data_IF_669201445211
#
_entry.id   IF_669201445211
#
_cell.length_a   1.000
_cell.length_b   1.000
_cell.length_c   1.000
_cell.angle_alpha   90.00
_cell.angle_beta   90.00
_cell.angle_gamma   90.00
#
_symmetry.space_group_name_H-M   'P 1'
#
loop_
_entity.id
_entity.type
_entity.pdbx_description
1 polymer ?
#
# COMPACT_ATOMS: atom_id res chain seq x y z
N UNK A 1 -1.59 29.65 22.32
CA UNK A 1 -3.05 28.68 22.24
C UNK A 1 -3.20 28.38 21.58
N UNK A 2 -3.64 28.35 20.14
CA UNK A 2 -3.58 27.29 19.16
C UNK A 2 -3.00 26.16 18.81
N UNK A 3 -2.16 26.15 19.25
CA UNK A 3 -0.41 25.20 18.75
C UNK A 3 -0.98 24.14 19.53
N UNK A 4 -1.22 24.33 20.69
CA UNK A 4 -0.87 23.01 21.77
C UNK A 4 -2.33 22.36 21.59
N UNK A 5 -3.83 23.11 21.40
CA UNK A 5 -4.57 22.34 21.07
C UNK A 5 -4.62 21.38 19.46
N UNK A 6 -4.00 21.97 18.59
CA UNK A 6 -3.87 20.90 17.84
C UNK A 6 -2.70 19.46 17.66
N UNK A 7 -1.21 20.07 18.67
CA UNK A 7 -0.22 19.00 18.91
C UNK A 7 -1.34 18.26 19.47
N UNK A 8 -2.20 18.36 20.77
CA UNK A 8 -3.06 17.59 21.29
C UNK A 8 -3.75 16.63 20.63
N UNK A 9 -3.91 16.95 19.20
CA UNK A 9 -5.21 16.03 18.57
C UNK A 9 -4.18 15.32 17.89
N UNK A 10 -2.99 15.23 17.91
CA UNK A 10 -1.76 14.43 17.20
C UNK A 10 -0.87 12.95 18.15
N UNK A 11 -1.71 13.05 18.84
CA UNK A 11 -1.06 11.61 19.87
C UNK A 11 -1.11 10.47 19.57
N UNK A 12 -0.89 9.84 20.21
CA UNK A 12 -0.31 8.43 20.14
C UNK A 12 -1.93 7.71 20.51
N UNK A 13 -1.99 7.77 21.56
CA UNK A 13 -3.30 7.76 22.30
C UNK A 13 -5.23 7.95 21.61
N UNK A 14 -5.11 9.25 21.01
CA UNK A 14 -6.02 9.60 20.15
C UNK A 14 -6.42 8.97 18.84
N UNK A 15 -4.64 8.80 18.15
CA UNK A 15 -4.69 7.79 17.12
C UNK A 15 -5.42 6.52 17.18
N UNK A 16 -4.90 6.11 18.05
CA UNK A 16 -5.24 4.31 18.56
C UNK A 16 -6.83 4.67 18.75
N UNK A 17 -7.41 5.14 19.56
CA UNK A 17 -8.52 5.56 19.47
C UNK A 17 -9.45 5.69 18.71
N UNK A 18 -8.89 6.40 17.87
CA UNK A 18 -9.66 6.65 16.36
C UNK A 18 -9.43 5.51 15.39
N UNK A 19 -8.32 4.63 15.80
CA UNK A 19 -8.15 3.43 14.80
C UNK A 19 -9.14 2.39 15.16
N UNK A 20 -9.36 2.36 16.59
CA UNK A 20 -10.23 1.44 17.05
C UNK A 20 -11.39 1.46 16.86
N UNK A 21 -12.08 2.88 16.92
CA UNK A 21 -13.19 2.98 16.51
C UNK A 21 -13.64 2.70 14.85
N UNK A 22 -12.28 3.02 14.01
CA UNK A 22 -12.99 3.10 13.03
C UNK A 22 -12.93 1.61 12.41
N UNK A 23 -12.23 0.64 12.80
CA UNK A 23 -12.02 -0.77 12.90
C UNK A 23 -13.49 -1.41 13.34
N UNK A 24 -13.99 -1.00 14.58
CA UNK A 24 -15.50 -1.52 15.35
C UNK A 24 -16.31 -1.20 14.15
N UNK A 25 -15.90 0.00 13.45
CA UNK A 25 -17.38 0.67 12.56
C UNK A 25 -17.36 -0.43 11.26
N UNK A 26 -16.46 -0.77 10.69
CA UNK A 26 -15.90 -1.56 9.99
C UNK A 26 -15.90 -2.77 9.87
N UNK A 27 -16.28 -3.36 11.19
CA UNK A 27 -15.97 -5.10 11.92
C UNK A 27 -14.26 -5.80 11.24
N UNK A 28 -13.05 -4.62 11.87
CA UNK A 28 -11.97 -4.96 11.60
C UNK A 28 -11.16 -5.16 12.61
N UNK A 29 -12.04 -5.66 13.70
CA UNK A 29 -11.32 -5.74 15.17
C UNK A 29 -10.43 -6.60 14.65
N UNK A 30 -10.29 -8.06 14.20
CA UNK A 30 -9.42 -9.17 13.83
C UNK A 30 -8.63 -8.78 13.12
N UNK A 31 -7.23 -8.89 12.60
CA UNK A 31 -6.54 -9.48 11.76
C UNK A 31 -7.37 -10.45 10.77
N UNK A 32 -7.80 -9.25 8.99
CA UNK A 32 -8.29 -10.53 8.03
C UNK A 32 -7.20 -10.68 7.11
N UNK A 33 -6.16 -10.65 7.21
CA UNK A 33 -4.71 -10.89 6.92
C UNK A 33 -4.44 -12.48 6.67
N UNK A 34 -4.94 -12.30 5.12
CA UNK A 34 -4.26 -13.90 4.61
C UNK A 34 -2.73 -13.99 4.69
N UNK A 35 -2.70 -15.31 5.38
CA UNK A 35 -1.07 -15.96 5.47
C UNK A 35 -0.50 -15.69 3.82
N UNK A 36 0.33 -14.97 3.62
CA UNK A 36 0.97 -14.85 2.39
C UNK A 36 2.16 -15.92 2.27
N UNK A 37 2.99 -16.21 0.63
CA UNK A 37 3.77 -16.91 0.83
C UNK A 37 4.68 -16.30 1.22
N UNK A 38 6.16 -16.38 2.26
CA UNK A 38 7.14 -15.70 3.29
C UNK A 38 8.33 -15.18 1.80
N UNK A 39 8.45 -14.50 1.29
CA UNK A 39 9.65 -13.69 0.13
C UNK A 39 10.79 -14.32 -0.07
N UNK A 40 11.05 -14.90 1.28
CA UNK A 40 12.81 -14.98 1.93
C UNK A 40 12.91 -16.87 0.78
N UNK A 41 11.96 -17.41 1.09
CA UNK A 41 11.89 -18.84 0.44
C UNK A 41 11.12 -18.92 -0.49
N UNK A 42 10.26 -17.85 -1.45
CA UNK A 42 10.11 -18.38 -2.69
C UNK A 42 10.46 -17.29 -3.21
N UNK A 43 10.33 -17.12 -5.05
CA UNK A 43 10.18 -16.31 -5.94
C UNK A 43 8.77 -14.92 -5.86
N UNK A 44 9.29 -13.84 -5.94
CA UNK A 44 8.72 -12.82 -5.66
C UNK A 44 7.51 -12.62 -6.76
N UNK A 45 7.41 -13.61 -7.93
CA UNK A 45 6.04 -13.61 -8.51
C UNK A 45 5.25 -14.49 -7.84
N UNK A 46 5.61 -15.45 -7.32
CA UNK A 46 4.65 -16.26 -6.07
C UNK A 46 4.22 -15.68 -5.13
N UNK A 47 4.28 -14.50 -4.85
CA UNK A 47 3.39 -13.58 -3.91
C UNK A 47 2.55 -13.00 -4.22
N UNK A 48 1.41 -12.97 -3.20
CA UNK A 48 0.14 -12.29 -4.51
C UNK A 48 0.02 -11.24 -4.15
N UNK A 49 0.46 -10.81 -2.60
CA UNK A 49 0.53 -8.75 -2.70
C UNK A 49 1.33 -8.26 -3.35
N UNK A 50 2.64 -9.11 -4.32
CA UNK A 50 4.02 -8.57 -5.30
C UNK A 50 3.26 -8.62 -6.15
N UNK A 51 2.21 -9.65 -6.98
CA UNK A 51 2.19 -9.59 -8.32
C UNK A 51 0.65 -8.49 -8.66
N UNK A 52 0.03 -8.17 -7.68
CA UNK A 52 -1.34 -6.50 -7.61
C UNK A 52 -0.21 -5.27 -7.66
N UNK A 53 0.84 -5.32 -7.42
CA UNK A 53 1.69 -4.66 -7.54
C UNK A 53 2.71 -4.04 -8.76
N UNK A 54 2.69 -5.56 -9.44
CA UNK A 54 3.50 -5.44 -10.77
C UNK A 54 2.26 -4.86 -12.29
N UNK A 55 1.36 -4.93 -12.25
CA UNK A 55 0.12 -4.90 -13.02
C UNK A 55 0.20 -6.02 -14.17
N UNK A 56 0.76 -7.07 -14.07
CA UNK A 56 0.93 -8.28 -15.31
C UNK A 56 -0.22 -8.75 -15.82
N UNK A 57 -1.56 -8.37 -15.14
CA UNK A 57 -2.40 -9.01 -15.51
C UNK A 57 -3.29 -7.85 -16.34
N UNK A 58 -3.06 -6.65 -16.58
CA UNK A 58 -4.08 -5.92 -17.35
C UNK A 58 -3.03 -5.73 -18.83
N UNK A 59 -1.28 -6.17 -18.52
CA UNK A 59 -0.61 -6.32 -19.45
C UNK A 59 -0.53 -7.35 -20.44
N UNK A 60 -0.88 -8.97 -19.77
CA UNK A 60 -1.26 -10.28 -20.44
C UNK A 60 -2.32 -9.83 -21.11
N UNK A 61 -4.16 -8.88 -20.24
CA UNK A 61 -5.16 -9.06 -20.88
C UNK A 61 -4.96 -8.19 -22.31
N UNK A 62 -4.30 -6.95 -22.49
CA UNK A 62 -3.71 -6.18 -23.63
C UNK A 62 -3.11 -7.50 -24.65
N UNK A 63 -1.99 -7.49 -24.41
CA UNK A 63 -1.29 -8.78 -25.43
C UNK A 63 -2.52 -9.96 -26.34
N UNK A 64 -3.42 -10.24 -25.04
CA UNK A 64 -4.06 -11.69 -25.49
C UNK A 64 -4.96 -10.84 -26.81
N UNK A 65 -5.41 -9.68 -26.01
CA UNK A 65 -6.34 -8.75 -27.15
C UNK A 65 -5.73 -8.43 -28.05
N UNK A 66 -4.57 -7.94 -29.14
CA UNK A 66 -3.33 -7.70 -29.87
C UNK A 66 -3.49 -9.23 -30.72
N UNK A 67 -3.30 -10.48 -30.47
CA UNK A 67 -3.40 -11.79 -30.55
C UNK A 67 -4.33 -12.09 -31.23
N UNK A 68 -5.72 -11.62 -30.90
CA UNK A 68 -7.38 -12.30 -31.09
C UNK A 68 -6.96 -11.16 -32.00
N UNK A 69 -6.81 -9.59 -32.14
CA UNK A 69 -7.10 -8.79 -33.41
C UNK A 69 -5.99 -9.14 -34.63
N UNK A 70 -4.75 -9.56 -34.37
CA UNK A 70 -4.12 -10.30 -35.06
C UNK A 70 -4.62 -11.74 -36.30
N UNK A 71 -5.32 -12.46 -35.39
CA UNK A 71 -6.05 -14.00 -35.82
C UNK A 71 -7.77 -13.32 -36.37
N UNK A 72 -7.84 -12.49 -36.22
CA UNK A 72 -9.01 -12.05 -36.97
C UNK A 72 -9.31 -11.33 -37.84
N UNK A 73 -7.97 -10.26 -37.35
CA UNK A 73 -7.49 -9.87 -39.23
C UNK A 73 -6.72 -10.49 -40.28
N UNK A 74 -6.63 -11.82 -40.03
CA UNK A 74 -5.57 -12.89 -40.86
C UNK A 74 -7.12 -13.42 -41.38
N UNK A 75 -7.61 -13.78 -40.53
CA UNK A 75 -8.91 -14.42 -41.57
C UNK A 75 -9.96 -13.59 -42.57
N UNK A 76 -10.06 -12.23 -41.89
CA UNK A 76 -10.90 -11.11 -42.42
C UNK A 76 -10.42 -10.02 -43.08
N UNK A 77 -9.50 -9.86 -43.58
CA UNK A 77 -8.66 -8.58 -43.95
C UNK A 77 -9.35 -7.56 -44.24
N UNK A 78 -10.93 -7.97 -44.90
CA UNK A 78 -11.22 -6.40 -45.51
C UNK A 78 -12.67 -5.41 -44.56
N UNK A 79 -12.67 -6.78 -43.47
CA UNK A 79 -13.15 -6.40 -42.18
C UNK A 79 -12.86 -6.45 -41.03
N UNK A 80 -11.45 -5.27 -41.21
CA UNK A 80 -10.75 -4.82 -40.12
C UNK A 80 -10.70 -3.62 -39.79
N UNK A 81 -11.71 -3.20 -38.64
CA UNK A 81 -11.40 -1.53 -38.50
C UNK A 81 -9.86 -1.08 -38.00
N UNK A 82 -10.41 0.18 -37.89
CA UNK A 82 -8.62 1.06 -38.16
C UNK A 82 -8.49 1.06 -36.45
N UNK A 83 -9.30 1.06 -35.66
CA UNK A 83 -9.09 1.21 -34.49
C UNK A 83 -7.66 -0.02 -33.53
N UNK A 84 -8.21 -0.93 -34.48
CA UNK A 84 -6.85 -2.48 -34.06
C UNK A 84 -5.32 -1.59 -33.79
N UNK A 85 -5.49 -0.48 -34.84
CA UNK A 85 -3.94 -0.18 -34.85
C UNK A 85 -3.19 0.70 -33.49
N UNK A 86 -4.42 1.00 -32.63
CA UNK A 86 -4.40 1.63 -31.52
C UNK A 86 -4.25 0.81 -30.57
N UNK A 87 -4.03 -0.89 -30.65
CA UNK A 87 -4.18 -1.96 -29.60
C UNK A 87 -2.50 -1.93 -29.50
N UNK A 88 -1.55 -1.81 -30.62
CA UNK A 88 -0.53 -2.33 -29.95
C UNK A 88 0.39 -0.71 -29.18
N UNK A 89 0.01 0.02 -29.72
CA UNK A 89 0.01 1.83 -28.76
C UNK A 89 -0.04 1.51 -27.37
N UNK A 90 -1.56 0.96 -26.85
CA UNK A 90 -2.22 0.40 -25.80
C UNK A 90 -0.78 -0.59 -25.10
N UNK A 91 -0.80 -1.44 -26.16
CA UNK A 91 0.18 -2.64 -25.29
C UNK A 91 1.58 -2.23 -24.79
N UNK A 92 2.33 -1.20 -25.62
CA UNK A 92 3.69 -0.68 -25.34
C UNK A 92 3.09 0.01 -24.08
N UNK A 93 2.25 1.18 -24.08
CA UNK A 93 2.16 1.81 -22.54
C UNK A 93 2.00 0.78 -21.25
N UNK A 94 0.87 -0.51 -21.65
CA UNK A 94 1.12 -1.27 -20.65
C UNK A 94 2.59 -2.20 -20.26
N UNK A 95 2.98 -1.98 -21.28
CA UNK A 95 4.45 -2.83 -20.76
C UNK A 95 5.59 -1.85 -19.89
N UNK A 96 5.19 -0.53 -20.33
CA UNK A 96 5.98 0.34 -19.13
C UNK A 96 5.39 0.15 -18.06
N UNK A 97 4.27 0.69 -17.67
CA UNK A 97 3.46 0.51 -16.74
C UNK A 97 4.20 -0.93 -16.11
N UNK A 98 3.81 -2.10 -16.41
CA UNK A 98 4.25 -3.27 -15.88
C UNK A 98 5.51 -3.46 -15.47
N UNK A 99 6.04 -2.84 -16.40
CA UNK A 99 7.63 -2.48 -16.63
C UNK A 99 8.26 -2.03 -14.87
N UNK A 100 7.64 -0.98 -14.97
CA UNK A 100 7.83 -0.12 -13.57
C UNK A 100 7.05 -0.69 -12.48
N UNK A 101 6.15 -1.39 -12.62
CA UNK A 101 5.77 -2.28 -11.12
C UNK A 101 6.31 -3.67 -10.98
N UNK A 102 6.72 -4.11 -11.73
CA UNK A 102 7.43 -5.34 -11.68
C UNK A 102 8.92 -5.09 -11.45
N UNK A 103 9.53 -3.38 -11.15
CA UNK A 103 11.08 -3.48 -11.09
C UNK A 103 10.50 -2.80 -9.59
N UNK A 104 9.53 -2.15 -9.35
CA UNK A 104 8.89 -1.92 -7.46
C UNK A 104 8.86 -2.99 -6.73
N UNK A 105 8.33 -3.96 -7.43
CA UNK A 105 7.56 -5.19 -6.85
C UNK A 105 9.04 -5.66 -6.45
N UNK A 106 10.12 -6.05 -7.50
CA UNK A 106 11.18 -6.41 -7.17
C UNK A 106 12.27 -5.85 -5.65
N UNK A 107 12.23 -4.83 -6.08
CA UNK A 107 12.93 -3.99 -5.12
C UNK A 107 12.43 -3.98 -3.82
N UNK A 108 11.03 -4.15 -3.49
CA UNK A 108 10.11 -4.54 -2.13
C UNK A 108 10.25 -5.85 -2.10
N UNK A 109 10.43 -6.63 -2.46
CA UNK A 109 10.65 -8.00 -2.47
C UNK A 109 12.10 -8.33 -1.87
N UNK A 110 12.93 -7.37 -2.59
CA UNK A 110 14.57 -7.33 -2.01
C UNK A 110 15.04 -6.31 -0.46
N UNK A 111 14.32 -5.59 -0.17
CA UNK A 111 14.13 -5.33 0.74
C UNK A 111 13.52 -6.20 2.08
N UNK A 112 12.46 -6.38 1.72
CA UNK A 112 11.78 -7.41 2.51
C UNK A 112 12.50 -8.70 2.71
N UNK A 113 13.14 -9.22 2.19
CA UNK A 113 14.48 -10.24 2.35
C UNK A 113 15.57 -9.84 3.68
N UNK A 114 15.90 -8.27 3.50
CA UNK A 114 16.60 -8.37 4.94
C UNK A 114 16.02 -8.51 5.93
N UNK A 115 17.19 -8.55 7.25
CA UNK A 115 16.75 -8.41 8.17
C UNK A 115 15.78 -7.49 9.01
N UNK A 116 14.63 -7.30 9.55
CA UNK A 116 14.03 -6.14 10.05
C UNK A 116 15.20 -5.72 11.10
N UNK A 117 14.97 -3.79 10.76
CA UNK A 117 16.01 -3.23 11.48
C UNK A 117 15.50 -2.85 12.63
N UNK A 118 14.03 -2.18 12.15
CA UNK A 118 13.21 -1.45 13.47
C UNK A 118 12.48 -1.91 13.86
N UNK A 119 11.83 -1.97 15.55
CA UNK A 119 10.73 -2.24 15.71
C UNK A 119 9.90 -0.88 16.02
N UNK A 120 8.53 -0.75 15.59
CA UNK A 120 7.93 0.26 15.90
C UNK A 120 5.96 -0.05 16.38
N UNK A 121 5.74 0.84 17.17
CA UNK A 121 4.30 0.92 16.61
C UNK A 121 4.01 1.43 15.78
N UNK A 122 2.37 0.50 15.56
CA UNK A 122 1.76 1.21 14.46
C UNK A 122 0.15 1.34 14.52
N UNK A 123 -0.58 2.00 14.18
CA UNK A 123 -2.10 2.41 14.20
C UNK A 123 -2.52 2.03 12.46
N UNK A 124 -3.44 1.68 12.03
CA UNK A 124 -4.07 1.26 11.05
C UNK A 124 -4.94 2.46 11.32
N UNK A 125 -5.01 3.78 10.18
CA UNK A 125 -5.92 4.92 10.05
C UNK A 125 -6.71 4.23 8.52
N UNK A 126 -8.16 4.68 8.28
CA UNK A 126 -8.59 4.79 7.26
C UNK A 126 -9.25 6.30 7.19
N UNK A 127 -8.25 6.72 5.61
CA UNK A 127 -8.71 8.03 5.36
C UNK A 127 -10.36 8.14 4.56
N UNK A 128 -10.82 8.80 4.69
CA UNK A 128 -11.88 9.14 3.78
C UNK A 128 -12.05 10.00 2.51
N UNK A 129 -10.99 11.33 2.60
CA UNK A 129 -10.54 11.33 1.18
C UNK A 129 -9.19 10.65 0.69
N UNK A 130 -8.59 9.97 0.91
CA UNK A 130 -8.08 9.18 -0.17
C UNK A 130 -8.00 7.51 0.08
N UNK A 131 -8.85 6.81 -0.81
CA UNK A 131 -9.14 5.55 -1.01
C UNK A 131 -8.28 4.86 -0.81
N UNK A 132 -7.52 4.73 0.25
CA UNK A 132 -6.43 3.90 0.47
C UNK A 132 -6.19 3.84 2.11
N UNK A 133 -6.36 3.04 2.91
CA UNK A 133 -5.71 2.58 4.28
C UNK A 133 -4.37 3.10 4.73
N UNK A 134 -4.31 4.09 5.55
CA UNK A 134 -2.41 4.45 6.09
C UNK A 134 -2.27 3.52 7.48
N UNK A 135 -0.83 3.08 7.64
CA UNK A 135 -0.24 2.64 8.67
C UNK A 135 0.71 3.94 9.49
N UNK A 136 0.22 4.33 10.16
CA UNK A 136 1.41 5.45 10.99
C UNK A 136 2.05 4.57 11.88
N UNK A 137 3.38 4.88 12.04
CA UNK A 137 4.55 4.51 12.73
C UNK A 137 4.85 5.61 13.70
N UNK A 138 5.34 4.92 15.14
CA UNK A 138 5.34 5.73 16.45
C UNK A 138 6.63 4.82 16.98
N UNK A 139 7.43 5.87 17.53
CA UNK A 139 9.15 4.90 18.33
C UNK A 139 7.94 4.16 19.05
N UNK A 140 8.93 2.88 19.10
CA UNK A 140 8.47 2.37 20.31
C UNK A 140 9.11 2.14 21.82
N UNK A 141 9.75 3.16 21.78
CA UNK A 141 10.04 3.33 23.13
C UNK A 141 9.72 5.20 23.55
N UNK A 142 8.62 5.82 22.87
CA UNK A 142 7.88 6.61 22.88
C UNK A 142 6.55 6.78 24.23
N UNK A 143 6.91 8.18 24.59
CA UNK A 143 5.54 8.19 25.40
C UNK A 143 4.15 8.17 24.49
N UNK A 144 2.72 8.22 25.04
CA UNK A 144 1.20 8.36 24.21
C UNK A 144 0.92 9.41 24.14
N UNK A 145 2.32 10.71 24.50
CA UNK A 145 2.16 11.93 23.66
C UNK A 145 2.78 12.32 22.74
N UNK A 146 3.77 11.18 22.12
CA UNK A 146 4.46 10.92 20.92
C UNK A 146 3.62 11.18 19.62
N UNK A 147 4.02 12.12 18.95
CA UNK A 147 3.53 12.18 17.19
C UNK A 147 4.25 10.96 16.44
N UNK A 148 3.17 10.89 15.42
CA UNK A 148 3.79 10.08 14.26
C UNK A 148 5.35 10.44 13.72
N UNK A 149 5.85 9.32 13.34
CA UNK A 149 7.49 9.68 13.11
C UNK A 149 7.26 9.24 11.29
N UNK A 150 6.26 8.44 10.90
CA UNK A 150 5.88 7.70 9.16
C UNK A 150 4.63 7.38 9.10
N UNK A 151 4.64 7.68 8.27
CA UNK A 151 3.38 7.36 7.38
C UNK A 151 3.79 5.85 5.87
N UNK A 152 2.65 5.11 5.84
CA UNK A 152 3.15 4.47 4.86
C UNK A 152 1.57 3.72 4.55
N UNK A 153 0.98 3.96 3.09
CA UNK A 153 -0.49 3.90 2.75
C UNK A 153 -0.39 2.29 2.26
N UNK A 154 -0.92 1.93 2.83
CA UNK A 154 -1.97 0.51 2.09
C UNK A 154 -2.47 0.25 0.92
N UNK A 155 -2.68 -0.75 0.27
CA UNK A 155 -3.36 -0.85 -0.74
C UNK A 155 -4.55 -2.05 -0.24
N UNK A 156 -5.97 -0.89 -0.90
CA UNK A 156 -7.13 -2.36 -0.40
C UNK A 156 -7.12 -3.55 -1.43
N UNK A 157 -7.86 -4.84 -1.02
CA UNK A 157 -7.94 -5.57 -2.20
C UNK A 157 -8.97 -5.26 -2.91
N UNK A 158 -9.20 -6.30 -4.02
CA UNK A 158 -9.66 -6.12 -4.85
C UNK A 158 -11.09 -5.65 -4.49
N UNK A 159 -12.10 -4.91 -5.42
CA UNK A 159 -13.50 -4.72 -4.80
C UNK A 159 -14.47 -5.16 -4.08
N UNK A 160 -14.35 -6.99 -4.73
CA UNK A 160 -15.33 -7.60 -3.87
C UNK A 160 -15.16 -8.02 -1.98
N UNK A 161 -14.00 -7.87 -2.20
CA UNK A 161 -12.78 -7.91 -0.69
C UNK A 161 -12.26 -6.52 -0.69
N UNK A 162 -12.61 -5.92 -0.56
CA UNK A 162 -11.89 -4.32 -0.55
C UNK A 162 -11.21 -4.54 0.82
N UNK A 163 -11.63 -4.68 2.11
CA UNK A 163 -11.38 -4.83 3.47
C UNK A 163 -10.61 -6.11 3.88
N UNK A 164 -10.07 -7.20 3.16
CA UNK A 164 -9.37 -8.28 3.37
C UNK A 164 -7.98 -7.87 2.95
N UNK A 165 -7.57 -8.86 3.80
CA UNK A 165 -5.85 -8.46 3.80
C UNK A 165 -5.12 -7.34 4.45
N UNK A 166 -5.79 -6.73 5.70
CA UNK A 166 -5.76 -5.23 6.38
C UNK A 166 -5.39 -5.98 7.79
N UNK A 167 -4.02 -5.57 7.83
CA UNK A 167 -3.81 -5.86 9.71
C UNK A 167 -4.76 -5.34 10.49
N UNK A 168 -4.05 -6.07 12.02
CA UNK A 168 -4.94 -5.14 13.07
C UNK A 168 -4.69 -3.74 13.08
N UNK A 169 -6.03 -2.90 13.95
CA UNK A 169 -5.77 -1.56 13.56
C UNK A 169 -4.58 -1.27 14.57
N UNK A 170 -4.12 -1.87 15.87
CA UNK A 170 -3.21 -1.43 16.45
C UNK A 170 -1.71 -2.54 16.77
N UNK A 171 -0.89 -2.06 15.98
CA UNK A 171 -0.13 -3.35 16.55
C UNK A 171 1.36 -2.92 16.99
N UNK A 172 2.16 -4.07 17.04
CA UNK A 172 3.87 -3.31 16.19
C UNK A 172 4.18 -4.46 15.00
N UNK A 173 4.69 -3.07 14.42
CA UNK A 173 5.85 -3.95 13.11
C UNK A 173 7.03 -3.51 13.15
N UNK A 174 7.68 -4.68 12.54
CA UNK A 174 9.45 -4.76 12.53
C UNK A 174 9.60 -3.78 10.78
N UNK A 175 10.18 -3.00 11.03
CA UNK A 175 10.56 -2.00 9.81
C UNK A 175 11.72 -2.78 9.21
N UNK A 176 11.25 -3.00 7.61
CA UNK A 176 12.49 -3.47 6.68
C UNK A 176 12.72 -2.48 5.87
N UNK A 177 14.06 -2.08 5.39
CA UNK A 177 14.50 -0.85 4.63
C UNK A 177 15.12 0.33 5.18
N UNK A 178 15.59 1.26 4.38
CA UNK A 178 16.04 2.66 4.57
C UNK A 178 14.73 3.73 5.40
N UNK A 179 14.51 4.23 6.09
CA UNK A 179 13.89 4.85 6.87
C UNK A 179 14.21 6.57 6.21
N UNK A 180 15.01 6.83 6.01
CA UNK A 180 15.59 7.56 5.29
C UNK A 180 15.25 8.24 4.28
N UNK A 181 14.20 9.04 3.79
CA UNK A 181 13.48 9.76 2.71
C UNK A 181 13.55 8.80 1.33
N UNK A 182 12.06 9.18 1.37
CA UNK A 182 11.47 8.45 -0.35
C UNK A 182 12.05 6.71 -0.84
N UNK A 183 11.81 6.15 0.29
CA UNK A 183 12.83 4.54 0.47
C UNK A 183 11.79 3.35 0.72
N UNK A 184 12.04 2.42 -0.10
CA UNK A 184 10.77 1.87 -0.18
C UNK A 184 10.91 0.84 1.28
N UNK A 185 10.08 1.15 1.91
CA UNK A 185 9.59 0.34 3.45
C UNK A 185 8.86 -0.81 3.77
N UNK A 186 9.45 -1.94 3.75
CA UNK A 186 8.41 -3.12 4.28
C UNK A 186 7.89 -3.19 5.56
N UNK A 187 6.86 -3.41 6.00
CA UNK A 187 6.67 -3.47 7.45
C UNK A 187 6.59 -5.34 7.61
N UNK A 188 7.31 -5.46 8.30
CA UNK A 188 6.74 -7.15 8.92
C UNK A 188 5.88 -6.80 10.39
N UNK A 189 4.79 -7.39 10.12
CA UNK A 189 3.37 -7.40 11.18
C UNK A 189 3.16 -8.70 11.32
N UNK A 190 3.11 -9.36 12.61
CA UNK A 190 2.70 -11.29 13.20
C UNK A 190 3.75 -11.73 11.99
N UNK A 191 4.91 -11.39 12.01
CA UNK A 191 5.81 -12.24 11.06
C UNK A 191 5.32 -12.32 9.71
N UNK A 192 4.41 -11.28 8.76
CA UNK A 192 4.50 -11.79 7.69
C UNK A 192 4.68 -10.54 6.88
N UNK A 193 5.23 -9.94 6.06
CA UNK A 193 5.34 -8.70 5.39
C UNK A 193 3.91 -8.17 5.03
N UNK A 194 3.72 -6.86 4.73
CA UNK A 194 2.55 -6.11 4.41
C UNK A 194 3.66 -5.17 2.99
N UNK A 195 2.54 -5.44 1.99
CA UNK A 195 2.97 -4.63 0.94
C UNK A 195 2.46 -3.08 0.62
N UNK A 196 3.86 -2.18 0.86
CA UNK A 196 3.13 -0.59 0.34
C UNK A 196 2.28 -0.52 -0.77
N UNK A 197 1.55 0.63 -0.73
CA UNK A 197 0.90 1.17 -1.64
C UNK A 197 1.98 2.11 -2.35
N UNK A 198 2.59 2.84 -1.44
CA UNK A 198 3.44 4.01 -2.16
C UNK A 198 4.71 3.56 -1.17
N UNK A 199 5.88 5.05 -1.31
CA UNK A 199 6.81 4.99 -0.57
C UNK A 199 6.49 5.47 0.87
N UNK A 200 7.64 5.39 1.76
CA UNK A 200 7.57 5.76 2.96
C UNK A 200 7.78 7.28 3.56
N UNK A 201 6.40 8.06 4.23
CA UNK A 201 6.35 9.35 4.10
C UNK A 201 6.64 9.62 5.66
N UNK A 202 8.07 10.09 5.43
CA UNK A 202 8.43 10.86 6.74
C UNK A 202 7.51 12.04 7.23
N UNK A 203 6.59 11.91 8.38
CA UNK A 203 6.08 12.69 9.05
C UNK A 203 6.50 13.91 10.06
N UNK A 204 6.66 15.37 9.40
CA UNK A 204 7.11 16.06 10.39
C UNK A 204 5.44 16.77 10.54
N UNK A 205 5.05 17.07 11.67
CA UNK A 205 3.98 17.78 12.24
C UNK A 205 4.10 19.69 11.72
N UNK A 206 4.90 19.49 11.68
CA UNK A 206 5.51 21.37 12.05
C UNK A 206 5.48 21.39 9.71
N UNK A 207 5.29 20.78 9.43
CA UNK A 207 4.54 20.91 7.99
C UNK A 207 3.06 20.77 7.90
N UNK A 208 2.34 22.25 7.94
CA UNK A 208 1.03 22.04 7.57
C UNK A 208 0.33 20.71 6.33
N UNK A 209 1.01 20.59 5.27
CA UNK A 209 0.25 19.49 4.70
C UNK A 209 0.32 18.15 5.39
N UNK A 210 1.24 18.15 6.46
CA UNK A 210 1.24 16.56 7.50
C UNK A 210 0.39 16.54 8.26
N UNK A 211 0.39 17.78 8.99
CA UNK A 211 -0.47 18.16 9.84
C UNK A 211 -1.77 18.27 9.64
N UNK A 212 -2.60 18.63 7.98
CA UNK A 212 -3.73 18.49 7.39
C UNK A 212 -3.99 16.97 7.45
N UNK A 213 -2.78 16.09 6.28
CA UNK A 213 -2.81 15.04 6.25
C UNK A 213 -3.66 14.08 7.50
N UNK A 214 -2.75 14.01 8.41
CA UNK A 214 -2.98 13.43 9.92
C UNK A 214 -4.42 13.82 10.57
N UNK A 215 -4.72 15.29 10.47
CA UNK A 215 -6.05 15.56 11.07
C UNK A 215 -7.23 14.88 10.15
N UNK A 216 -7.24 15.15 8.85
CA UNK A 216 -8.25 14.20 7.89
C UNK A 216 -8.21 12.79 8.27
N UNK A 217 -7.42 11.95 8.85
CA UNK A 217 -7.83 10.64 8.91
C UNK A 217 -7.94 10.39 10.51
N UNK A 218 -7.64 11.47 11.03
CA UNK A 218 -8.27 11.16 12.74
C UNK A 218 -9.98 11.66 13.13
N UNK A 219 -10.32 12.58 11.81
CA UNK A 219 -11.69 12.82 12.49
C UNK A 219 -12.73 11.85 12.31
N UNK A 220 -13.28 11.43 13.72
CA UNK A 220 -14.49 10.43 13.71
C UNK A 220 -15.56 10.50 13.00
N UNK A 221 -16.29 9.88 12.54
CA UNK A 221 -17.93 10.06 11.95
C UNK A 221 -18.48 10.79 13.33
#
# INVERSE_FOLDING_TARGET
MQNEDEQASFTFERMVEAGESQARYRGLEQSTMRRESDVRRVMWWRVRGLQYSSHLIPFLGTLALNAAAVMVGSRKPDSVPFWIFILPLITVVWAVIAGFGCRRAWRMARVARLQPAIQVRYVLLHSYASEAPWLFFFPQSGGEEEGPVGALPLRYGPLRDRLRDLPEPVGVAALTGEINGASIVVPWINGQPVWPAAEFKEIDLNDPQNARMVSEMIRAE
#
